data_IF_337081603345
#
_entry.id   IF_337081603345
#
_cell.length_a   1.000
_cell.length_b   1.000
_cell.length_c   1.000
_cell.angle_alpha   90.00
_cell.angle_beta   90.00
_cell.angle_gamma   90.00
#
_symmetry.space_group_name_H-M   'P 1'
#
loop_
_entity.id
_entity.type
_entity.pdbx_description
1 polymer ?
#
# COMPACT_ATOMS: atom_id res chain seq x y z
N UNK A 1 12.20 5.88 1.18
CA UNK A 1 11.61 6.54 0.70
C UNK A 1 10.67 6.95 1.55
N UNK A 2 10.52 8.37 1.66
CA UNK A 2 10.04 9.18 2.64
C UNK A 2 8.70 9.47 2.45
N UNK A 3 8.00 8.71 1.92
CA UNK A 3 5.99 8.64 1.84
C UNK A 3 5.75 7.73 2.17
N UNK A 4 4.14 7.76 2.69
CA UNK A 4 3.67 6.80 3.63
C UNK A 4 2.69 6.14 2.05
N UNK A 5 1.85 5.38 2.46
CA UNK A 5 0.72 4.45 1.45
C UNK A 5 -0.26 5.69 1.18
N UNK A 6 -0.67 6.23 1.89
CA UNK A 6 -1.61 7.21 1.17
C UNK A 6 -1.17 8.23 0.24
N UNK A 7 0.31 8.58 0.42
CA UNK A 7 0.92 9.76 -0.58
C UNK A 7 0.83 8.77 -2.12
N UNK A 8 1.57 7.39 -1.93
CA UNK A 8 1.65 6.22 -3.03
C UNK A 8 0.03 6.00 -3.80
N UNK A 9 -0.82 6.06 -3.33
CA UNK A 9 -2.11 6.10 -3.30
C UNK A 9 -3.09 6.92 -4.49
N UNK A 10 -2.65 8.12 -3.53
CA UNK A 10 -3.22 9.11 -4.10
C UNK A 10 -2.86 10.16 -5.07
N UNK A 11 -1.39 9.02 -5.36
CA UNK A 11 -0.40 10.17 -6.77
C UNK A 11 -0.56 9.84 -7.63
N UNK A 12 -1.46 10.95 -8.43
CA UNK A 12 -1.81 10.83 -9.99
C UNK A 12 -2.56 9.79 -10.62
N UNK A 13 -2.65 9.19 -11.74
CA UNK A 13 -3.90 8.62 -12.41
C UNK A 13 -4.16 7.19 -11.96
N UNK A 14 -3.33 6.53 -11.18
CA UNK A 14 -3.22 5.67 -10.27
C UNK A 14 -4.76 4.92 -9.30
N UNK A 15 -4.78 6.08 -8.54
CA UNK A 15 -5.76 5.96 -7.51
C UNK A 15 -7.16 5.59 -7.80
N UNK A 16 -7.75 5.41 -9.22
CA UNK A 16 -9.21 4.97 -9.37
C UNK A 16 -9.12 4.08 -9.96
N UNK A 17 -7.80 3.10 -10.26
CA UNK A 17 -7.73 2.35 -10.86
C UNK A 17 -7.39 0.91 -10.00
N UNK A 18 -6.90 0.62 -8.92
CA UNK A 18 -6.60 -0.42 -7.92
C UNK A 18 -7.36 -1.07 -7.25
N UNK A 19 -7.97 -1.98 -7.99
CA UNK A 19 -8.93 -3.05 -6.75
C UNK A 19 -8.08 -3.96 -6.24
N UNK A 20 -7.04 -3.71 -5.84
CA UNK A 20 -6.11 -4.87 -4.96
C UNK A 20 -4.98 -3.83 -4.35
N UNK A 21 -4.65 -4.03 -3.47
CA UNK A 21 -3.37 -3.17 -3.19
C UNK A 21 -2.30 -3.79 -2.12
N UNK A 22 -1.60 -5.23 -2.45
CA UNK A 22 -0.87 -6.18 -1.93
C UNK A 22 0.05 -5.67 -1.09
N UNK A 23 0.46 -5.40 0.67
CA UNK A 23 1.05 -4.81 1.35
C UNK A 23 1.83 -6.07 2.05
N UNK A 24 3.58 -5.65 2.04
CA UNK A 24 3.94 -7.00 2.73
C UNK A 24 4.89 -5.89 3.80
N UNK A 25 4.60 -6.24 5.12
CA UNK A 25 5.26 -5.81 5.97
C UNK A 25 6.84 -6.49 6.93
N UNK A 26 7.49 -5.63 8.31
CA UNK A 26 8.13 -6.47 8.36
C UNK A 26 8.44 -7.65 9.01
N UNK A 27 7.10 -8.01 8.84
CA UNK A 27 7.30 -9.63 9.54
C UNK A 27 7.12 -10.70 8.55
N UNK A 28 7.34 -9.96 6.79
CA UNK A 28 6.46 -11.20 6.18
C UNK A 28 5.41 -11.52 6.26
N UNK A 29 4.57 -10.74 6.09
CA UNK A 29 2.98 -10.99 6.21
C UNK A 29 2.81 -10.28 4.89
N UNK A 30 1.98 -10.52 4.43
CA UNK A 30 0.70 -9.97 3.36
C UNK A 30 -0.17 -9.36 3.87
N UNK A 31 -0.76 -8.37 2.92
CA UNK A 31 -2.25 -7.90 3.63
C UNK A 31 -2.79 -7.86 2.30
N UNK A 32 -4.11 -7.79 1.46
CA UNK A 32 -4.54 -7.26 0.30
C UNK A 32 -5.67 -6.40 0.66
N UNK A 33 -6.20 -5.14 0.69
CA UNK A 33 -6.82 -4.32 0.87
C UNK A 33 -7.16 -3.67 -0.93
N UNK A 34 -8.65 -2.85 -0.40
CA UNK A 34 -8.68 -1.92 -1.85
C UNK A 34 -8.63 -0.64 -0.98
N UNK A 35 -9.02 0.51 -2.45
CA UNK A 35 -9.18 1.61 -1.40
C UNK A 35 -10.06 2.05 -0.44
N UNK A 36 -11.45 1.24 -0.50
CA UNK A 36 -12.30 1.14 0.39
C UNK A 36 -12.16 0.91 1.63
N UNK A 37 -11.24 -0.71 2.18
CA UNK A 37 -11.11 -1.04 3.20
C UNK A 37 -10.20 -1.31 3.73
N UNK A 38 -8.91 -0.09 3.37
CA UNK A 38 -7.35 0.04 3.52
C UNK A 38 -7.84 0.72 5.12
N UNK A 39 -7.11 0.51 6.42
CA UNK A 39 -7.09 1.14 7.21
C UNK A 39 -6.44 2.31 7.38
N UNK A 40 -7.01 3.33 7.83
CA UNK A 40 -6.18 4.69 8.26
C UNK A 40 -4.81 4.72 9.32
N UNK A 41 -4.52 4.09 9.83
CA UNK A 41 -3.56 3.64 10.71
C UNK A 41 -2.36 3.15 9.52
N UNK A 42 -2.80 2.23 8.67
CA UNK A 42 -1.96 1.56 7.38
C UNK A 42 -1.82 2.71 6.38
N UNK A 43 -2.46 3.71 6.20
CA UNK A 43 -2.13 4.48 5.15
C UNK A 43 -1.09 5.26 5.64
N UNK A 44 -0.87 5.34 6.74
CA UNK A 44 0.28 6.36 7.17
C UNK A 44 1.54 5.53 7.58
N UNK A 45 1.66 4.80 7.08
CA UNK A 45 3.07 4.06 7.23
C UNK A 45 3.70 3.81 6.19
N UNK A 46 4.88 4.33 6.55
CA UNK A 46 5.94 4.57 5.49
C UNK A 46 6.07 3.45 4.47
N UNK A 47 6.52 3.61 2.90
CA UNK A 47 6.71 2.76 2.05
C UNK A 47 7.63 2.58 1.27
N UNK A 48 8.80 1.33 2.25
CA UNK A 48 10.20 1.51 1.43
C UNK A 48 9.83 0.79 0.02
N UNK A 49 9.07 0.58 -0.61
CA UNK A 49 9.28 0.10 -2.10
C UNK A 49 8.07 0.02 -3.15
N UNK A 50 7.58 0.26 -4.16
CA UNK A 50 6.33 -0.21 -4.35
C UNK A 50 6.36 -0.66 -5.57
N UNK A 51 5.47 -1.06 -6.13
CA UNK A 51 5.69 -1.35 -7.81
C UNK A 51 4.19 -1.63 -8.22
N UNK A 52 3.95 -0.39 -9.22
CA UNK A 52 2.46 -0.94 -10.15
C UNK A 52 2.55 -1.79 -11.21
N UNK A 53 1.89 -2.94 -10.72
CA UNK A 53 2.04 -4.52 -11.60
C UNK A 53 0.96 -4.08 -13.14
N UNK A 54 -0.08 -3.30 -12.16
CA UNK A 54 -1.05 -3.18 -13.87
C UNK A 54 -2.08 -2.00 -13.26
N UNK A 55 -3.00 -1.70 -14.00
CA UNK A 55 -3.99 -0.93 -13.95
C UNK A 55 -4.70 -0.62 -12.29
N UNK A 56 -4.63 -1.93 -11.97
CA UNK A 56 -5.62 -3.03 -10.87
C UNK A 56 -4.90 -3.31 -9.87
N UNK A 57 -3.70 -3.07 -9.84
CA UNK A 57 -2.76 -4.01 -8.92
C UNK A 57 -1.30 -3.03 -8.42
N UNK A 58 -1.55 -2.96 -7.18
CA UNK A 58 -0.22 -2.46 -6.75
C UNK A 58 0.59 -2.94 -5.48
N UNK A 59 2.04 -3.44 -5.34
CA UNK A 59 2.23 -4.41 -4.36
C UNK A 59 3.26 -3.32 -4.07
N UNK A 60 3.33 -3.67 -2.64
CA UNK A 60 4.02 -2.38 -1.69
C UNK A 60 4.97 -3.47 -0.30
N UNK A 61 6.45 -2.65 -0.02
CA UNK A 61 6.69 -3.28 1.41
C UNK A 61 6.94 -1.82 1.67
N UNK A 62 6.16 -1.85 3.05
CA UNK A 62 6.21 -0.75 4.00
C UNK A 62 7.05 -1.32 5.15
N UNK A 63 7.25 -0.24 5.84
CA UNK A 63 8.13 -0.04 7.27
C UNK A 63 7.44 -0.56 8.21
N UNK A 64 7.75 -1.24 9.31
CA UNK A 64 6.61 -1.76 10.18
C UNK A 64 5.34 -2.70 10.49
N UNK A 65 5.26 -3.27 11.23
CA UNK A 65 4.15 -4.29 11.13
C UNK A 65 2.85 -3.89 11.50
N UNK A 66 1.74 -4.63 10.59
CA UNK A 66 0.62 -3.83 10.23
C UNK A 66 -0.09 -4.81 11.58
N UNK A 67 -0.07 -5.57 11.62
CA UNK A 67 -0.82 -6.77 12.68
C UNK A 67 0.15 -7.32 13.98
N UNK A 68 0.26 -6.22 14.95
CA UNK A 68 1.07 -6.99 16.09
C UNK A 68 0.24 -7.04 17.06
#
# INVERSE_FOLDING_TARGET
MEININEVLNNSHNRNMKEKIVIFDDNGDFYIFNHSNIMERVKEMKVERFEIVSEKLIVMKIEGVIND
#
